data_IF_460754489693
#
_entry.id   IF_460754489693
#
_cell.length_a   1.000
_cell.length_b   1.000
_cell.length_c   1.000
_cell.angle_alpha   90.00
_cell.angle_beta   90.00
_cell.angle_gamma   90.00
#
_symmetry.space_group_name_H-M   'P 1'
#
loop_
_entity.id
_entity.type
_entity.pdbx_description
1 polymer ?
#
# COMPACT_ATOMS: atom_id res chain seq x y z
N UNK A 1 -35.71 -15.80 36.57
CA UNK A 1 -35.22 -15.96 35.30
C UNK A 1 -34.75 -14.84 34.34
N UNK A 2 -35.23 -13.52 34.68
CA UNK A 2 -34.94 -12.50 34.24
C UNK A 2 -33.56 -11.71 34.43
N UNK A 3 -33.31 -11.71 35.58
CA UNK A 3 -32.07 -11.15 36.27
C UNK A 3 -30.23 -11.79 35.83
N UNK A 4 -30.46 -12.98 34.80
CA UNK A 4 -29.15 -13.78 34.27
C UNK A 4 -29.47 -13.55 33.02
N UNK A 5 -30.23 -13.02 32.43
CA UNK A 5 -30.29 -12.67 30.82
C UNK A 5 -29.65 -10.95 30.85
N UNK A 6 -30.01 -10.04 31.82
CA UNK A 6 -29.31 -8.81 31.72
C UNK A 6 -27.85 -8.64 32.11
N UNK A 7 -27.06 -9.60 32.69
CA UNK A 7 -25.97 -10.15 33.06
C UNK A 7 -25.55 -10.82 31.21
N UNK A 8 -25.55 -11.46 31.19
CA UNK A 8 -25.63 -12.03 29.54
C UNK A 8 -25.32 -10.77 28.47
N UNK A 9 -26.26 -10.30 28.32
CA UNK A 9 -26.16 -8.80 27.60
C UNK A 9 -25.10 -8.30 27.40
N UNK A 10 -24.58 -7.81 28.92
CA UNK A 10 -23.56 -7.04 29.62
C UNK A 10 -22.02 -8.11 28.75
N UNK A 11 -22.04 -8.70 29.04
CA UNK A 11 -20.93 -9.81 28.80
C UNK A 11 -20.62 -9.62 27.25
N UNK A 12 -22.39 -9.62 26.52
CA UNK A 12 -21.90 -9.82 24.75
C UNK A 12 -21.08 -7.88 24.64
N UNK A 13 -21.15 -7.17 24.96
CA UNK A 13 -20.36 -5.74 24.93
C UNK A 13 -19.22 -5.83 24.71
N UNK A 14 -18.19 -6.55 25.41
CA UNK A 14 -16.71 -7.07 25.79
C UNK A 14 -15.66 -7.30 24.78
N UNK A 15 -16.76 -7.63 23.89
CA UNK A 15 -15.53 -8.71 22.87
C UNK A 15 -15.47 -7.81 21.36
N UNK A 16 -16.42 -6.64 21.31
CA UNK A 16 -15.72 -5.63 20.11
C UNK A 16 -14.28 -5.33 19.89
N UNK A 17 -13.73 -6.17 19.48
CA UNK A 17 -12.43 -6.03 18.72
C UNK A 17 -11.84 -4.83 17.74
N UNK A 18 -11.33 -3.88 17.67
CA UNK A 18 -11.10 -2.76 16.79
C UNK A 18 -10.11 -3.33 15.93
N UNK A 19 -10.52 -3.81 14.71
CA UNK A 19 -9.24 -3.81 14.29
C UNK A 19 -8.88 -3.12 13.45
N UNK A 20 -7.90 -2.54 12.67
CA UNK A 20 -7.18 -1.45 12.41
C UNK A 20 -6.70 -1.82 10.88
N UNK A 21 -7.04 -0.98 9.95
CA UNK A 21 -7.11 -0.53 8.88
C UNK A 21 -7.07 0.95 8.27
N UNK A 22 -5.74 1.16 8.14
CA UNK A 22 -5.24 2.40 7.65
C UNK A 22 -4.87 1.90 5.98
N UNK A 23 -5.74 3.24 5.05
CA UNK A 23 -5.24 3.60 3.68
C UNK A 23 -4.83 4.61 3.40
N UNK A 24 -3.92 5.47 3.40
CA UNK A 24 -3.53 7.13 3.21
C UNK A 24 -2.27 6.75 1.96
N UNK A 25 -2.99 7.96 1.15
CA UNK A 25 -2.17 8.32 0.30
C UNK A 25 -1.93 9.95 0.15
N UNK A 26 -0.62 10.14 -0.13
CA UNK A 26 -0.28 11.91 -0.42
C UNK A 26 0.26 12.58 -1.41
N UNK A 27 0.16 13.32 -1.96
CA UNK A 27 0.49 14.11 -3.29
C UNK A 27 1.24 15.16 -2.78
N UNK A 28 2.61 15.10 -3.14
CA UNK A 28 3.58 16.55 -2.84
C UNK A 28 3.06 17.50 -3.40
N UNK A 29 3.00 18.64 -3.09
CA UNK A 29 2.16 19.71 -4.01
C UNK A 29 3.73 20.09 -5.13
N UNK A 30 3.18 20.72 -6.21
CA UNK A 30 3.81 20.85 -7.48
C UNK A 30 4.66 19.81 -7.68
N UNK A 31 4.49 18.36 -7.75
CA UNK A 31 5.95 17.26 -8.09
C UNK A 31 4.68 16.48 -9.09
N UNK A 32 3.94 17.11 -9.35
CA UNK A 32 2.81 16.22 -10.70
C UNK A 32 3.72 16.77 -12.23
N UNK A 33 4.18 15.75 -12.53
CA UNK A 33 4.55 15.53 -14.33
C UNK A 33 3.21 15.31 -15.34
N UNK A 34 3.20 16.09 -16.21
CA UNK A 34 2.34 15.55 -16.77
C UNK A 34 3.39 14.49 -17.85
N UNK A 35 2.47 13.41 -18.58
CA UNK A 35 3.11 12.62 -19.54
C UNK A 35 3.99 11.48 -18.68
N UNK A 36 3.84 11.64 -17.33
CA UNK A 36 4.25 10.08 -16.63
C UNK A 36 3.92 9.14 -17.32
N UNK A 37 4.41 8.20 -17.75
CA UNK A 37 3.95 7.04 -18.77
C UNK A 37 5.02 5.79 -18.60
N UNK A 38 6.11 5.73 -18.06
CA UNK A 38 7.19 4.82 -17.79
C UNK A 38 7.80 5.14 -16.31
N UNK A 39 7.40 3.39 -15.43
CA UNK A 39 7.67 3.43 -14.17
C UNK A 39 8.92 2.05 -14.29
N UNK A 40 9.92 2.24 -13.14
CA UNK A 40 10.59 1.61 -12.52
C UNK A 40 10.39 1.22 -11.28
N UNK A 41 10.52 -0.23 -11.08
CA UNK A 41 10.24 -0.65 -9.65
C UNK A 41 11.65 -0.77 -9.33
N UNK A 42 11.77 -0.65 -7.89
CA UNK A 42 13.90 -1.30 -7.41
C UNK A 42 12.97 -2.28 -6.75
N UNK A 43 14.12 -3.11 -6.94
CA UNK A 43 13.74 -4.90 -6.29
C UNK A 43 14.69 -4.22 -4.92
N UNK A 44 14.42 -4.58 -4.08
CA UNK A 44 14.89 -4.53 -2.87
C UNK A 44 15.37 -5.89 -2.48
N UNK A 45 16.88 -6.09 -2.35
CA UNK A 45 17.27 -7.34 -2.29
C UNK A 45 16.71 -8.07 -1.06
N UNK A 46 16.45 -7.62 -0.12
CA UNK A 46 15.96 -7.81 1.63
C UNK A 46 14.28 -8.93 1.38
N UNK A 47 13.79 -8.22 0.04
CA UNK A 47 12.24 -8.37 -0.31
C UNK A 47 12.84 -10.09 -0.58
N UNK A 48 12.06 -11.35 0.24
CA UNK A 48 11.49 -12.46 0.11
C UNK A 48 10.21 -12.86 -0.72
N UNK A 49 9.34 -11.85 -0.98
CA UNK A 49 8.05 -11.98 -1.36
C UNK A 49 7.79 -11.53 -2.27
N UNK A 50 8.33 -11.15 -3.18
CA UNK A 50 8.65 -10.76 -4.69
C UNK A 50 7.37 -9.41 -5.33
N UNK A 51 7.31 -8.56 -3.57
CA UNK A 51 6.56 -7.08 -4.04
C UNK A 51 6.61 -6.66 -4.84
N UNK A 52 8.18 -6.24 -5.40
CA UNK A 52 8.54 -5.81 -6.80
C UNK A 52 7.38 -6.10 -7.64
N UNK A 53 7.37 -7.11 -7.94
CA UNK A 53 6.87 -7.84 -8.99
C UNK A 53 5.27 -7.71 -9.18
N UNK A 54 4.85 -7.47 -7.77
CA UNK A 54 3.59 -7.81 -7.55
C UNK A 54 2.74 -6.28 -7.51
N UNK A 55 4.14 -5.06 -7.71
CA UNK A 55 4.14 -3.23 -7.39
C UNK A 55 3.90 -3.14 -9.14
N UNK A 56 4.78 -4.13 -9.65
CA UNK A 56 5.20 -4.07 -11.19
C UNK A 56 3.55 -4.29 -11.55
N UNK A 57 3.37 -5.60 -11.20
CA UNK A 57 1.66 -6.11 -12.18
C UNK A 57 0.46 -4.76 -11.79
N UNK A 58 0.91 -4.48 -10.65
CA UNK A 58 -0.15 -3.56 -9.97
C UNK A 58 -0.32 -2.10 -11.41
N UNK A 59 0.86 -1.65 -11.20
CA UNK A 59 1.10 -0.66 -12.25
C UNK A 59 1.13 -0.63 -13.46
N UNK A 60 0.95 -1.52 -14.23
CA UNK A 60 0.30 -2.19 -15.84
C UNK A 60 -0.97 -2.28 -15.40
N UNK A 61 -1.63 -2.85 -14.41
CA UNK A 61 -2.65 -2.95 -14.04
C UNK A 61 -3.80 -1.66 -14.54
N UNK A 62 -3.09 -0.77 -13.57
CA UNK A 62 -3.85 0.93 -13.67
C UNK A 62 -3.56 1.37 -15.18
N UNK A 63 -2.91 1.02 -16.24
CA UNK A 63 -2.60 1.04 -17.50
C UNK A 63 -1.28 1.84 -17.86
N UNK A 64 -0.21 1.69 -16.92
CA UNK A 64 0.98 2.74 -16.86
C UNK A 64 1.79 1.54 -17.84
N UNK A 65 3.05 1.49 -18.06
CA UNK A 65 4.21 0.87 -18.64
C UNK A 65 5.31 0.70 -17.59
N UNK A 66 6.07 -0.80 -17.48
CA UNK A 66 7.24 -1.11 -16.68
C UNK A 66 8.07 -0.84 -17.48
N UNK A 67 9.55 -0.55 -17.02
CA UNK A 67 10.31 -0.73 -17.77
C UNK A 67 11.44 -1.31 -16.76
N UNK A 68 12.62 -2.15 -17.05
CA UNK A 68 13.72 -2.78 -16.52
C UNK A 68 15.40 -2.02 -15.91
N UNK A 69 15.19 -0.68 -16.47
CA UNK A 69 16.19 0.45 -16.17
C UNK A 69 15.88 1.52 -15.67
N UNK A 70 16.19 1.97 -14.43
CA UNK A 70 15.66 3.23 -13.79
C UNK A 70 16.02 4.47 -14.99
N UNK A 71 16.91 4.56 -15.92
CA UNK A 71 17.77 5.21 -16.53
C UNK A 71 16.23 5.91 -17.89
N UNK A 72 15.30 4.53 -18.36
CA UNK A 72 14.28 4.89 -19.21
C UNK A 72 13.16 5.32 -18.47
N UNK A 73 12.98 5.38 -17.19
CA UNK A 73 11.78 5.63 -16.22
C UNK A 73 11.72 7.12 -16.44
N UNK A 74 10.57 7.64 -16.02
CA UNK A 74 9.92 8.77 -15.81
C UNK A 74 10.10 8.85 -14.13
N UNK A 75 9.14 7.57 -13.84
CA UNK A 75 9.39 7.36 -11.99
C UNK A 75 9.43 6.02 -11.35
N UNK A 76 10.99 6.62 -10.59
CA UNK A 76 11.11 5.22 -9.68
C UNK A 76 10.34 5.45 -8.55
N UNK A 77 9.97 3.96 -8.25
CA UNK A 77 8.93 3.32 -7.06
C UNK A 77 9.99 2.77 -6.09
N UNK A 78 9.71 2.97 -5.00
CA UNK A 78 10.28 2.75 -4.19
C UNK A 78 9.45 1.71 -2.82
N UNK A 79 9.69 0.81 -2.20
CA UNK A 79 8.88 0.91 -1.11
C UNK A 79 9.66 0.30 -0.01
N UNK A 80 8.92 0.14 1.10
CA UNK A 80 9.27 -0.43 2.54
C UNK A 80 8.15 -1.36 2.45
N UNK A 81 8.48 -2.43 3.72
CA UNK A 81 7.20 -3.38 3.78
C UNK A 81 8.03 -3.83 5.20
N UNK A 82 6.62 -4.05 6.21
CA UNK A 82 7.11 -4.92 7.52
C UNK A 82 5.94 -5.87 7.79
N UNK A 83 6.37 -7.09 8.01
CA UNK A 83 6.25 -8.57 8.30
C UNK A 83 5.72 -8.50 9.40
N UNK A 84 4.91 -9.15 9.98
CA UNK A 84 4.45 -10.11 11.34
C UNK A 84 3.68 -11.32 11.45
N UNK A 85 4.76 -12.26 12.85
CA UNK A 85 4.49 -13.54 12.43
C UNK A 85 3.67 -14.31 13.79
N UNK A 86 2.71 -13.26 14.54
CA UNK A 86 2.27 -13.97 15.64
C UNK A 86 1.07 -14.91 15.18
N UNK A 87 0.44 -14.78 14.50
CA UNK A 87 -0.49 -16.08 13.85
C UNK A 87 -0.12 -16.59 12.84
N UNK A 88 0.84 -16.20 12.21
CA UNK A 88 1.17 -16.75 10.71
C UNK A 88 2.22 -15.44 10.10
N UNK A 89 2.97 -15.69 9.37
CA UNK A 89 3.83 -14.60 8.46
C UNK A 89 2.54 -13.86 7.79
N UNK A 90 2.74 -12.32 7.95
CA UNK A 90 1.62 -11.05 7.49
C UNK A 90 2.03 -9.86 7.45
N UNK A 91 2.12 -9.32 6.07
CA UNK A 91 2.25 -8.10 5.52
C UNK A 91 1.42 -7.00 6.83
N UNK A 92 1.99 -6.61 7.23
CA UNK A 92 1.46 -5.30 8.56
C UNK A 92 1.48 -4.48 7.95
N UNK A 93 2.27 -3.74 7.28
CA UNK A 93 2.65 -2.19 6.78
C UNK A 93 3.35 -2.32 5.23
N UNK A 94 2.48 -1.85 4.53
CA UNK A 94 3.12 -1.75 3.16
C UNK A 94 3.33 0.32 2.60
N UNK A 95 4.70 0.48 2.54
CA UNK A 95 4.53 1.94 2.08
C UNK A 95 5.18 1.81 0.47
N UNK A 96 5.00 2.82 -0.26
CA UNK A 96 5.05 3.28 -1.62
C UNK A 96 5.29 4.16 -1.77
N UNK A 97 6.13 4.62 -2.41
CA UNK A 97 6.73 6.40 -2.84
C UNK A 97 6.80 5.84 -4.29
N UNK A 98 6.47 6.87 -4.90
CA UNK A 98 6.79 7.30 -6.83
C UNK A 98 7.49 8.19 -6.72
N UNK A 99 8.96 8.32 -7.26
CA UNK A 99 9.83 9.43 -6.80
C UNK A 99 10.12 9.98 -8.74
N UNK A 100 10.44 11.31 -8.97
CA UNK A 100 10.87 11.69 -9.83
C UNK A 100 11.84 11.12 -10.04
N UNK A 101 12.67 10.45 -11.76
CA UNK A 101 13.55 9.37 -12.26
C UNK A 101 15.25 10.84 -12.39
N UNK A 102 14.60 12.14 -12.57
CA UNK A 102 15.89 12.83 -12.69
C UNK A 102 16.57 13.25 -11.67
N UNK A 103 15.46 14.01 -10.79
CA UNK A 103 16.66 14.54 -9.43
C UNK A 103 15.70 12.78 -8.11
N UNK A 104 15.00 12.59 -8.51
CA UNK A 104 14.48 11.98 -6.60
C UNK A 104 13.48 11.83 -6.23
N UNK A 105 13.05 13.39 -6.55
CA UNK A 105 11.93 14.30 -5.26
C UNK A 105 10.62 13.21 -5.38
N UNK A 106 9.83 12.68 -4.44
CA UNK A 106 8.98 12.74 -4.27
C UNK A 106 7.61 13.01 -4.96
N UNK A 107 6.76 12.12 -5.41
CA UNK A 107 5.80 13.13 -6.15
C UNK A 107 4.11 12.51 -5.27
N UNK A 108 4.45 11.05 -4.72
CA UNK A 108 3.24 10.83 -3.81
C UNK A 108 3.64 9.50 -3.10
N UNK A 109 3.12 9.61 -1.85
CA UNK A 109 3.72 8.60 -1.17
C UNK A 109 2.13 7.39 -0.54
N UNK A 110 2.32 6.40 -0.44
CA UNK A 110 1.02 6.05 -0.24
C UNK A 110 1.62 5.06 0.71
N UNK A 111 0.24 4.91 2.59
CA UNK A 111 0.81 3.89 2.93
C UNK A 111 -0.48 2.71 3.14
N UNK A 112 -0.63 1.56 3.43
CA UNK A 112 -1.45 0.52 4.03
C UNK A 112 -1.19 -0.14 4.86
N UNK A 113 -1.29 -0.08 6.30
CA UNK A 113 -1.25 -0.79 7.25
C UNK A 113 -2.49 -1.78 7.79
N UNK A 114 -2.16 -3.22 7.94
CA UNK A 114 -3.28 -3.74 8.32
C UNK A 114 -2.96 -4.78 9.52
N UNK A 115 -4.18 -4.64 10.80
CA UNK A 115 -3.66 -5.81 11.87
C UNK A 115 -4.04 -6.95 11.81
N UNK A 116 -3.41 -8.27 12.26
CA UNK A 116 -3.84 -9.30 11.99
C UNK A 116 -5.07 -9.64 12.24
N UNK A 117 -6.04 -9.06 12.35
CA UNK A 117 -7.53 -9.51 12.13
C UNK A 117 -8.48 -8.93 11.27
N UNK A 118 -7.26 -7.69 10.15
CA UNK A 118 -7.76 -7.62 8.70
C UNK A 118 -6.86 -7.85 7.89
N UNK A 119 -5.74 -8.39 8.31
CA UNK A 119 -4.83 -9.23 7.03
C UNK A 119 -5.42 -9.72 5.82
N UNK A 120 -4.60 -9.04 4.42
CA UNK A 120 -5.33 -9.85 3.41
C UNK A 120 -3.69 -9.96 3.09
N UNK A 121 -3.88 -11.16 1.43
CA UNK A 121 -2.87 -11.45 0.45
C UNK A 121 -2.47 -9.84 0.27
N UNK A 122 -0.82 -10.09 0.20
CA UNK A 122 0.06 -8.98 -0.23
C UNK A 122 -0.42 -8.59 -1.75
N UNK A 123 -0.42 -9.51 -2.63
CA UNK A 123 -1.41 -8.63 -4.21
C UNK A 123 -2.14 -8.00 -3.63
N UNK A 124 -3.07 -8.14 -2.78
CA UNK A 124 -4.20 -7.18 -2.20
C UNK A 124 -4.41 -6.04 -2.02
N UNK A 125 -3.04 -6.10 -1.18
CA UNK A 125 -2.55 -4.98 -0.60
C UNK A 125 -2.24 -3.51 -1.27
N UNK A 126 -0.49 -4.75 -2.58
CA UNK A 126 -0.30 -3.59 -3.42
C UNK A 126 -1.33 -3.08 -4.33
N UNK A 127 -1.97 -3.96 -5.32
CA UNK A 127 -3.23 -3.16 -5.44
C UNK A 127 -4.03 -2.41 -5.57
N UNK A 128 -4.60 -2.55 -4.12
CA UNK A 128 -5.56 -1.38 -3.47
C UNK A 128 -4.28 -0.11 -3.24
N UNK A 129 -3.63 -0.62 -2.68
CA UNK A 129 -2.85 0.87 -2.26
C UNK A 129 -2.25 1.59 -3.84
N UNK A 130 -2.02 1.07 -4.39
CA UNK A 130 -1.65 1.68 -5.83
C UNK A 130 -2.72 2.32 -6.76
N UNK A 131 -3.64 1.35 -6.84
CA UNK A 131 -5.08 2.71 -6.91
C UNK A 131 -5.30 3.54 -6.53
N UNK A 132 -5.01 3.10 -5.32
CA UNK A 132 -5.53 5.05 -4.13
C UNK A 132 -4.62 5.82 -4.62
N UNK A 133 -3.46 5.56 -5.07
CA UNK A 133 -2.22 7.01 -4.96
C UNK A 133 -2.47 7.26 -6.48
N UNK A 134 -2.97 6.16 -7.31
CA UNK A 134 -3.34 6.66 -8.97
C UNK A 134 -4.24 7.96 -8.74
N UNK A 135 -5.65 7.55 -8.40
CA UNK A 135 -6.71 7.89 -8.28
C UNK A 135 -6.53 9.49 -7.49
N UNK A 136 -5.69 9.43 -6.23
CA UNK A 136 -5.21 10.63 -5.44
C UNK A 136 -4.38 11.53 -6.68
N UNK A 137 -3.50 11.06 -7.35
CA UNK A 137 -2.68 11.80 -8.56
C UNK A 137 -3.55 12.62 -9.33
N UNK A 138 -4.56 11.47 -9.94
CA UNK A 138 -5.25 12.27 -10.72
C UNK A 138 -6.56 13.13 -10.22
N UNK A 139 -6.67 13.36 -8.96
CA UNK A 139 -7.89 14.52 -8.78
C UNK A 139 -7.40 15.49 -8.20
N UNK A 140 -6.12 15.77 -9.09
CA UNK A 140 -5.02 17.36 -8.94
C UNK A 140 -6.03 18.65 -7.81
N UNK A 141 -5.45 18.49 -6.92
CA UNK A 141 -5.85 20.01 -5.80
C UNK A 141 -5.57 20.82 -6.35
#
# INVERSE_FOLDING_TARGET
MVKNVGVLCILLFIFTGCSIVSQEAYVVPNSYKENTKTYYVEHLITDKNDLNKLIEKAIIKNGFSVVNNHKQADVIVTYIDRWFWDMGNYLILLKIQFRDSKNKFPMIVGENARTSFARKEPEFMVDELIKVMFEKQNRRF
#
